data_IF_379198538700
#
_entry.id   IF_379198538700
#
_cell.length_a   1.000
_cell.length_b   1.000
_cell.length_c   1.000
_cell.angle_alpha   90.00
_cell.angle_beta   90.00
_cell.angle_gamma   90.00
#
_symmetry.space_group_name_H-M   'P 1'
#
loop_
_entity.id
_entity.type
_entity.pdbx_description
1 polymer ?
#
# COMPACT_ATOMS: atom_id res chain seq x y z
N UNK A 1 43.87 -57.66 -38.00
CA UNK A 1 42.51 -58.09 -36.80
C UNK A 1 41.82 -56.64 -36.60
N UNK A 2 40.86 -56.74 -37.13
CA UNK A 2 39.69 -55.44 -37.28
C UNK A 2 39.51 -54.79 -36.18
N UNK A 3 39.53 -53.89 -35.30
CA UNK A 3 38.62 -52.80 -34.68
C UNK A 3 37.75 -51.62 -35.20
N UNK A 4 36.40 -52.60 -35.63
CA UNK A 4 35.30 -51.53 -36.24
C UNK A 4 34.73 -50.78 -35.11
N UNK A 5 35.17 -49.64 -34.60
CA UNK A 5 34.66 -48.49 -33.93
C UNK A 5 33.35 -47.53 -34.80
N UNK A 6 32.26 -48.15 -34.70
CA UNK A 6 30.50 -47.81 -35.21
C UNK A 6 30.44 -46.53 -34.28
N UNK A 7 30.85 -45.81 -34.90
CA UNK A 7 30.14 -43.96 -34.79
C UNK A 7 28.36 -44.41 -35.33
N UNK A 8 27.53 -44.37 -34.51
CA UNK A 8 26.01 -44.01 -34.92
C UNK A 8 26.01 -42.59 -34.90
N UNK A 9 25.88 -41.70 -36.04
CA UNK A 9 25.38 -40.80 -36.53
C UNK A 9 23.81 -41.04 -36.83
N UNK A 10 23.28 -39.94 -35.61
CA UNK A 10 22.33 -39.87 -35.41
C UNK A 10 21.18 -39.17 -36.55
N UNK A 11 20.34 -39.34 -37.28
CA UNK A 11 20.20 -38.36 -38.22
C UNK A 11 19.68 -37.12 -37.83
N UNK A 12 19.80 -35.98 -38.19
CA UNK A 12 19.46 -34.88 -38.17
C UNK A 12 17.96 -34.49 -39.09
N UNK A 13 16.89 -34.86 -38.31
CA UNK A 13 15.60 -34.56 -38.27
C UNK A 13 15.69 -33.18 -39.29
N UNK A 14 16.01 -33.14 -39.61
CA UNK A 14 15.18 -31.30 -40.16
C UNK A 14 13.89 -31.07 -39.83
N UNK A 15 13.44 -30.70 -38.53
CA UNK A 15 12.37 -29.50 -37.98
C UNK A 15 12.27 -28.36 -38.79
N UNK A 16 11.90 -28.75 -39.63
CA UNK A 16 11.39 -27.06 -40.79
C UNK A 16 11.49 -27.35 -41.89
N UNK A 17 9.86 -27.98 -41.20
CA UNK A 17 8.76 -27.29 -42.38
C UNK A 17 7.35 -28.19 -41.70
N UNK A 18 6.52 -26.97 -41.87
CA UNK A 18 4.87 -27.40 -41.92
C UNK A 18 4.27 -26.26 -40.65
N UNK A 19 5.26 -25.00 -40.63
CA UNK A 19 4.54 -24.07 -40.05
C UNK A 19 4.03 -23.29 -41.18
N UNK A 20 2.48 -23.41 -41.36
CA UNK A 20 1.96 -22.63 -42.37
C UNK A 20 2.75 -20.65 -42.78
N UNK A 21 2.84 -20.32 -44.12
CA UNK A 21 3.68 -19.30 -44.08
C UNK A 21 3.33 -17.70 -42.51
N UNK A 22 4.00 -17.39 -42.68
CA UNK A 22 4.24 -16.61 -41.32
C UNK A 22 3.05 -15.77 -41.31
N UNK A 23 2.82 -16.57 -39.43
CA UNK A 23 1.69 -15.74 -38.97
C UNK A 23 2.70 -14.32 -38.92
N UNK A 24 1.67 -13.12 -39.12
CA UNK A 24 2.51 -12.22 -39.32
C UNK A 24 2.58 -11.70 -37.45
N UNK A 25 3.67 -10.93 -37.21
CA UNK A 25 3.25 -10.59 -35.51
C UNK A 25 2.60 -9.75 -34.91
N UNK A 26 1.46 -9.31 -35.79
CA UNK A 26 0.18 -8.85 -35.51
C UNK A 26 -0.92 -9.85 -35.04
N UNK A 27 -0.95 -11.20 -36.10
CA UNK A 27 -1.86 -12.00 -35.55
C UNK A 27 -1.59 -12.57 -34.18
N UNK A 28 -0.09 -12.63 -34.14
CA UNK A 28 0.34 -13.47 -32.48
C UNK A 28 0.02 -12.40 -31.47
N UNK A 29 -0.01 -11.44 -31.50
CA UNK A 29 -0.29 -10.04 -30.41
C UNK A 29 -1.74 -10.26 -30.56
N UNK A 30 -2.45 -10.45 -31.45
CA UNK A 30 -3.85 -9.74 -31.54
C UNK A 30 -4.48 -11.19 -30.62
N UNK A 31 -4.09 -12.22 -31.09
CA UNK A 31 -4.45 -14.09 -30.29
C UNK A 31 -3.83 -13.96 -29.18
N UNK A 32 -2.94 -13.35 -28.78
CA UNK A 32 -2.35 -13.50 -27.30
C UNK A 32 -3.29 -12.21 -26.45
N UNK A 33 -3.67 -11.12 -27.13
CA UNK A 33 -4.43 -10.04 -26.18
C UNK A 33 -5.95 -10.56 -26.70
N UNK A 34 -6.26 -11.63 -27.21
CA UNK A 34 -7.82 -11.85 -26.96
C UNK A 34 -7.82 -13.15 -26.07
N UNK A 35 -6.61 -14.32 -26.18
CA UNK A 35 -6.81 -15.02 -25.27
C UNK A 35 -6.39 -14.25 -23.37
N UNK A 36 -5.79 -13.21 -23.59
CA UNK A 36 -5.87 -12.53 -22.00
C UNK A 36 -7.14 -11.77 -21.62
N UNK A 37 -8.18 -11.62 -22.40
CA UNK A 37 -9.10 -11.07 -22.73
C UNK A 37 -8.87 -9.77 -21.93
N UNK A 38 -7.97 -8.98 -22.96
CA UNK A 38 -8.02 -7.79 -22.49
C UNK A 38 -8.07 -6.60 -23.98
N UNK A 39 -8.60 -5.68 -23.66
CA UNK A 39 -9.14 -4.54 -24.45
C UNK A 39 -7.84 -3.88 -24.93
N UNK A 40 -7.70 -3.40 -25.89
CA UNK A 40 -6.86 -2.51 -26.44
C UNK A 40 -7.45 -0.71 -27.00
N UNK A 41 -6.98 0.10 -27.05
CA UNK A 41 -7.35 1.51 -27.12
C UNK A 41 -6.40 2.60 -27.80
N UNK A 42 -6.49 3.03 -28.66
CA UNK A 42 -5.41 4.15 -29.14
C UNK A 42 -6.32 5.45 -29.35
N UNK A 43 -5.24 6.54 -28.85
CA UNK A 43 -5.96 8.18 -29.10
C UNK A 43 -5.17 8.78 -29.59
N UNK A 44 -5.06 9.35 -30.82
CA UNK A 44 -4.84 10.67 -31.48
C UNK A 44 -4.32 11.87 -30.30
N UNK A 45 -3.19 11.95 -29.88
CA UNK A 45 -2.82 12.63 -29.33
C UNK A 45 -3.77 14.95 -29.72
N UNK A 46 -3.37 14.69 -30.93
CA UNK A 46 -4.08 16.36 -31.72
C UNK A 46 -5.56 16.41 -31.81
N UNK A 47 -6.09 15.22 -32.10
CA UNK A 47 -7.19 15.10 -32.79
C UNK A 47 -8.67 14.28 -31.66
N UNK A 48 -7.92 14.20 -30.41
CA UNK A 48 -8.63 13.05 -29.53
C UNK A 48 -9.28 11.86 -30.60
N UNK A 49 -9.23 11.57 -31.22
CA UNK A 49 -9.84 10.51 -31.75
C UNK A 49 -9.56 9.34 -30.89
N UNK A 50 -10.23 8.66 -30.56
CA UNK A 50 -10.50 7.56 -30.25
C UNK A 50 -10.37 5.71 -30.65
N UNK A 51 -9.64 5.09 -30.88
CA UNK A 51 -9.93 3.90 -31.45
C UNK A 51 -9.74 2.91 -30.48
N UNK A 52 -11.06 2.35 -29.95
CA UNK A 52 -11.17 1.37 -29.55
C UNK A 52 -11.07 -0.21 -29.66
N UNK A 53 -10.28 -1.70 -30.12
CA UNK A 53 -10.79 -2.33 -29.96
C UNK A 53 -12.08 -2.93 -29.59
N UNK A 54 -12.49 -3.89 -30.44
CA UNK A 54 -13.54 -5.05 -29.96
C UNK A 54 -14.18 -5.61 -29.00
N UNK A 55 -12.88 -5.76 -28.14
CA UNK A 55 -12.89 -6.00 -26.58
C UNK A 55 -12.94 -5.19 -25.81
N UNK A 56 -12.32 -3.85 -26.28
CA UNK A 56 -12.63 -2.59 -25.14
C UNK A 56 -14.34 -2.35 -25.51
N UNK A 57 -14.97 -2.49 -26.57
CA UNK A 57 -16.30 -2.15 -26.90
C UNK A 57 -17.10 -2.97 -25.97
N UNK A 58 -16.55 -4.37 -25.91
CA UNK A 58 -17.54 -5.21 -25.16
C UNK A 58 -17.29 -4.49 -23.83
N UNK A 59 -16.15 -4.65 -23.19
CA UNK A 59 -15.97 -4.50 -21.80
C UNK A 59 -16.91 -3.02 -21.24
N UNK A 60 -17.36 -1.97 -22.14
CA UNK A 60 -17.96 -1.05 -21.98
C UNK A 60 -19.17 -1.39 -22.31
N UNK A 61 -19.56 -2.41 -23.05
CA UNK A 61 -20.83 -2.79 -23.09
C UNK A 61 -21.70 -2.28 -24.44
N UNK A 62 -20.51 -2.19 -25.49
CA UNK A 62 -21.15 -1.78 -26.76
C UNK A 62 -21.06 -3.11 -27.29
N UNK A 63 -22.06 -3.14 -28.26
CA UNK A 63 -21.41 -4.35 -29.46
C UNK A 63 -20.11 -3.80 -30.71
N UNK A 64 -19.67 -5.45 -30.83
CA UNK A 64 -18.47 -4.87 -31.69
C UNK A 64 -18.30 -4.07 -33.04
N UNK A 65 -19.81 -3.62 -33.74
CA UNK A 65 -19.97 -2.80 -34.78
C UNK A 65 -20.17 -1.71 -34.49
N UNK A 66 -20.62 -1.16 -33.18
CA UNK A 66 -20.89 0.04 -33.05
C UNK A 66 -19.99 0.79 -32.91
N UNK A 67 -20.06 2.26 -33.00
CA UNK A 67 -19.04 3.56 -33.13
C UNK A 67 -19.10 3.63 -31.20
N UNK A 68 -17.69 3.57 -30.69
CA UNK A 68 -17.62 4.36 -29.46
C UNK A 68 -16.87 5.38 -28.97
N UNK A 69 -17.56 6.23 -29.16
CA UNK A 69 -16.54 7.60 -28.58
C UNK A 69 -15.75 7.65 -27.38
N UNK A 70 -14.94 8.53 -26.98
CA UNK A 70 -14.22 8.90 -25.77
C UNK A 70 -14.80 9.36 -24.68
N UNK A 71 -16.22 10.04 -24.97
CA UNK A 71 -17.52 10.68 -24.66
C UNK A 71 -18.01 9.75 -24.17
N UNK A 72 -18.49 8.51 -24.81
CA UNK A 72 -19.66 7.73 -24.49
C UNK A 72 -18.64 6.69 -23.71
N UNK A 73 -17.60 6.49 -23.42
CA UNK A 73 -16.78 5.65 -22.15
C UNK A 73 -16.92 6.38 -21.15
N UNK A 74 -16.40 7.74 -20.99
CA UNK A 74 -16.69 8.63 -19.97
C UNK A 74 -18.13 8.39 -19.48
N UNK A 75 -18.56 8.66 -20.05
CA UNK A 75 -20.39 8.68 -19.81
C UNK A 75 -20.88 7.35 -18.98
N UNK A 76 -20.13 5.93 -19.34
CA UNK A 76 -20.21 4.93 -18.48
C UNK A 76 -19.36 4.74 -17.16
N UNK A 77 -18.41 5.64 -17.09
CA UNK A 77 -17.80 5.71 -15.91
C UNK A 77 -18.49 5.88 -14.18
N UNK A 78 -18.60 5.91 -13.40
CA UNK A 78 -19.65 6.05 -12.27
C UNK A 78 -19.33 7.41 -12.16
N UNK A 79 -20.40 8.55 -11.89
CA UNK A 79 -20.03 9.95 -11.62
C UNK A 79 -19.48 10.43 -10.88
N UNK A 80 -19.33 9.73 -9.86
CA UNK A 80 -18.13 10.53 -8.07
C UNK A 80 -16.38 9.87 -9.08
N UNK A 81 -16.04 9.17 -10.07
CA UNK A 81 -14.98 8.68 -10.14
C UNK A 81 -14.72 9.21 -11.92
N UNK A 82 -15.93 9.98 -12.32
CA UNK A 82 -15.43 10.29 -13.68
C UNK A 82 -14.64 11.98 -13.67
N UNK A 83 -14.73 12.84 -12.74
CA UNK A 83 -13.75 13.26 -12.68
C UNK A 83 -12.36 13.35 -12.46
N UNK A 84 -12.22 12.45 -11.66
CA UNK A 84 -10.54 12.08 -10.92
C UNK A 84 -10.26 11.10 -12.34
N UNK A 85 -10.81 10.16 -13.25
CA UNK A 85 -10.25 9.87 -14.33
C UNK A 85 -10.12 10.86 -15.58
N UNK A 86 -10.90 12.00 -15.70
CA UNK A 86 -10.74 12.46 -16.85
C UNK A 86 -9.33 13.19 -16.47
N UNK A 87 -9.07 14.07 -15.10
CA UNK A 87 -8.03 14.55 -14.68
C UNK A 87 -6.59 13.75 -14.69
N UNK A 88 -6.85 12.04 -14.48
CA UNK A 88 -5.37 11.40 -14.90
C UNK A 88 -5.13 11.31 -16.26
N UNK A 89 -6.08 11.08 -16.77
CA UNK A 89 -5.50 10.95 -18.44
C UNK A 89 -5.62 12.26 -18.77
N UNK A 90 -5.75 13.55 -18.63
CA UNK A 90 -5.13 14.83 -18.85
C UNK A 90 -3.83 15.03 -18.43
N UNK A 91 -3.36 14.50 -16.90
CA UNK A 91 -2.15 14.99 -16.36
C UNK A 91 -1.41 14.06 -17.18
N UNK A 92 -1.70 12.53 -17.70
CA UNK A 92 -0.82 12.04 -18.28
C UNK A 92 -0.39 12.31 -20.08
N UNK A 93 -1.52 13.33 -20.19
CA UNK A 93 -0.89 13.83 -21.88
C UNK A 93 -0.47 14.98 -21.70
N UNK A 94 -0.41 15.79 -21.00
CA UNK A 94 0.10 17.24 -20.19
C UNK A 94 1.68 16.57 -19.70
N UNK A 95 1.71 15.93 -19.20
CA UNK A 95 3.26 15.57 -18.96
C UNK A 95 3.84 14.19 -19.34
N UNK A 96 3.80 14.29 -20.44
CA UNK A 96 4.19 12.75 -21.94
C UNK A 96 4.95 11.60 -20.56
N UNK A 97 3.69 11.56 -19.47
CA UNK A 97 3.74 9.95 -18.42
C UNK A 97 2.57 8.95 -18.83
N UNK A 98 3.23 7.81 -18.14
CA UNK A 98 2.14 6.88 -18.17
C UNK A 98 1.14 6.99 -17.94
N UNK A 99 -0.10 6.10 -18.23
CA UNK A 99 -1.42 6.29 -17.50
C UNK A 99 -1.99 5.41 -16.54
N UNK A 100 -2.05 5.16 -15.20
CA UNK A 100 -2.83 3.73 -14.63
C UNK A 100 -3.64 4.24 -13.93
N UNK A 101 -4.60 3.93 -14.03
CA UNK A 101 -5.83 3.93 -13.07
C UNK A 101 -6.94 2.61 -13.08
N UNK A 102 -7.69 2.94 -11.85
CA UNK A 102 -8.67 1.73 -12.38
C UNK A 102 -10.11 2.54 -11.35
N UNK A 103 -10.91 2.11 -11.99
CA UNK A 103 -12.49 2.90 -11.80
C UNK A 103 -13.08 1.95 -12.11
N UNK A 104 -14.46 2.34 -11.39
CA UNK A 104 -16.06 0.98 -12.28
C UNK A 104 -16.65 2.14 -13.04
N UNK A 105 -17.53 1.09 -13.89
CA UNK A 105 -18.30 1.25 -14.89
C UNK A 105 -19.48 0.79 -14.31
N UNK A 106 -20.57 1.51 -15.30
CA UNK A 106 -21.95 0.87 -15.43
C UNK A 106 -22.07 0.10 -16.60
N UNK A 107 -22.24 -0.76 -17.23
CA UNK A 107 -22.32 -1.46 -17.91
C UNK A 107 -23.76 -1.23 -18.50
N UNK A 108 -23.89 -2.11 -19.85
CA UNK A 108 -25.59 -2.07 -20.13
C UNK A 108 -26.53 -2.17 -19.25
N UNK A 109 -26.09 -3.59 -18.70
CA UNK A 109 -27.25 -4.17 -17.43
C UNK A 109 -27.04 -2.98 -16.42
N UNK A 110 -27.46 -2.22 -16.37
CA UNK A 110 -28.18 -1.11 -15.32
C UNK A 110 -27.35 -1.40 -13.86
N UNK A 111 -27.56 -2.61 -13.59
CA UNK A 111 -27.55 -3.40 -11.99
C UNK A 111 -26.26 -3.66 -11.64
N UNK A 112 -25.11 -3.97 -12.95
CA UNK A 112 -23.81 -4.57 -13.03
C UNK A 112 -22.82 -3.65 -12.95
N UNK A 113 -22.00 -3.20 -11.84
CA UNK A 113 -21.24 -2.51 -11.74
C UNK A 113 -19.75 -3.23 -12.03
N UNK A 114 -18.98 -2.65 -13.24
CA UNK A 114 -17.55 -3.36 -13.15
C UNK A 114 -16.57 -3.11 -12.89
N UNK A 115 -15.42 -3.24 -12.99
CA UNK A 115 -14.24 -2.59 -12.34
C UNK A 115 -13.35 -2.63 -13.53
N UNK A 116 -13.00 -1.54 -14.04
CA UNK A 116 -11.63 -1.70 -15.31
C UNK A 116 -10.55 -1.02 -14.75
N UNK A 117 -9.25 -1.83 -14.98
CA UNK A 117 -7.81 -1.19 -15.03
C UNK A 117 -7.50 -0.78 -16.14
N UNK A 118 -7.27 0.35 -16.81
CA UNK A 118 -6.90 1.11 -18.09
C UNK A 118 -4.81 1.06 -17.42
N UNK A 119 -4.12 0.86 -18.44
CA UNK A 119 -2.60 1.20 -18.49
C UNK A 119 -2.61 1.83 -19.95
N UNK A 120 -1.86 2.80 -19.92
CA UNK A 120 -1.08 3.36 -21.39
C UNK A 120 -0.03 4.53 -21.23
N UNK A 121 0.64 4.93 -22.87
CA UNK A 121 1.73 5.42 -22.54
C UNK A 121 1.67 6.01 -24.32
N UNK A 122 2.35 6.92 -24.37
CA UNK A 122 3.03 7.71 -25.53
C UNK A 122 3.69 6.54 -26.09
N UNK A 123 3.86 6.27 -27.14
CA UNK A 123 4.49 5.44 -28.49
C UNK A 123 4.76 5.84 -29.41
N UNK A 124 5.66 6.22 -30.57
CA UNK A 124 6.06 6.68 -31.65
C UNK A 124 6.25 6.04 -32.64
N UNK A 125 5.61 5.89 -33.67
CA UNK A 125 6.12 4.88 -34.88
C UNK A 125 6.95 5.92 -35.71
N UNK A 126 7.75 4.41 -36.72
CA UNK A 126 8.87 4.71 -37.47
C UNK A 126 8.14 6.11 -38.07
N UNK A 127 6.94 6.47 -38.58
CA UNK A 127 6.47 7.93 -38.89
C UNK A 127 6.69 8.78 -38.57
N UNK A 128 7.55 8.97 -37.29
CA UNK A 128 7.23 10.37 -36.92
C UNK A 128 5.72 10.27 -35.89
N UNK A 129 4.92 10.02 -35.98
CA UNK A 129 3.25 10.19 -35.85
C UNK A 129 3.31 9.75 -34.01
N UNK A 130 3.74 10.32 -33.18
CA UNK A 130 2.89 10.45 -31.86
C UNK A 130 1.25 9.77 -31.83
N UNK A 131 1.05 8.74 -30.60
CA UNK A 131 -0.07 7.98 -30.28
C UNK A 131 0.37 7.65 -28.43
N UNK A 132 -1.14 7.90 -28.07
CA UNK A 132 -1.61 7.71 -26.74
C UNK A 132 -2.25 6.07 -26.87
N UNK A 133 -1.75 5.05 -26.60
CA UNK A 133 -2.22 4.13 -26.77
C UNK A 133 -2.11 3.50 -25.24
N UNK A 134 -2.95 2.42 -25.12
CA UNK A 134 -2.38 1.45 -23.87
C UNK A 134 -3.88 -0.17 -23.89
N UNK A 135 -3.58 -0.57 -22.54
CA UNK A 135 -4.75 -1.98 -22.62
C UNK A 135 -6.10 -1.24 -21.35
N UNK A 136 -6.96 -2.08 -21.78
CA UNK A 136 -7.83 -2.29 -20.43
C UNK A 136 -8.25 -3.40 -20.31
N UNK A 137 -8.77 -3.57 -18.76
CA UNK A 137 -8.85 -5.09 -18.11
C UNK A 137 -9.97 -4.65 -17.56
N UNK A 138 -10.89 -5.80 -17.22
CA UNK A 138 -11.84 -6.20 -15.94
C UNK A 138 -10.96 -6.95 -15.04
N UNK A 139 -10.87 -6.24 -13.85
CA UNK A 139 -10.65 -6.14 -12.29
C UNK A 139 -11.79 -6.78 -11.19
N UNK A 140 -12.87 -6.95 -12.30
CA UNK A 140 -14.49 -6.78 -11.21
C UNK A 140 -14.11 -8.37 -10.39
N UNK A 141 -13.62 -9.51 -10.91
CA UNK A 141 -13.21 -10.59 -10.28
C UNK A 141 -12.43 -10.12 -8.85
N UNK A 142 -11.48 -9.38 -9.11
CA UNK A 142 -10.01 -9.43 -8.19
C UNK A 142 -10.46 -8.68 -6.90
N UNK A 143 -11.28 -7.34 -7.57
CA UNK A 143 -12.03 -6.67 -6.71
C UNK A 143 -12.67 -6.82 -5.73
N UNK A 144 -13.41 -7.95 -6.38
CA UNK A 144 -14.94 -8.75 -5.75
C UNK A 144 -14.43 -9.56 -4.81
N UNK A 145 -13.25 -10.08 -5.38
CA UNK A 145 -11.92 -11.03 -3.93
C UNK A 145 -11.12 -10.17 -3.04
N UNK A 146 -10.90 -9.23 -3.23
CA UNK A 146 -10.05 -8.26 -2.53
C UNK A 146 -11.20 -7.98 -1.84
N UNK A 147 -12.44 -7.65 -1.86
CA UNK A 147 -13.66 -7.00 -0.89
C UNK A 147 -13.90 -8.60 -0.06
N UNK A 148 -14.16 -9.51 -0.35
CA UNK A 148 -14.48 -10.87 0.07
C UNK A 148 -13.94 -10.87 1.40
N UNK A 149 -12.24 -11.15 0.96
CA UNK A 149 -11.16 -10.95 2.08
C UNK A 149 -11.18 -9.97 3.11
N UNK A 150 -11.47 -8.76 2.17
CA UNK A 150 -11.03 -7.78 3.49
C UNK A 150 -12.50 -7.78 4.63
N UNK A 151 -13.80 -7.66 4.13
CA UNK A 151 -14.65 -8.12 5.10
C UNK A 151 -14.68 -9.67 5.78
N UNK A 152 -13.77 -10.67 5.76
CA UNK A 152 -13.80 -11.69 6.10
C UNK A 152 -12.89 -11.29 7.75
N UNK A 153 -11.60 -10.88 7.09
CA UNK A 153 -11.25 -10.42 8.31
C UNK A 153 -11.57 -9.24 9.32
N UNK A 154 -12.27 -8.46 8.26
CA UNK A 154 -13.13 -7.56 9.54
C UNK A 154 -13.63 -8.07 10.51
N UNK A 155 -14.70 -9.13 9.99
CA UNK A 155 -15.61 -10.04 10.94
C UNK A 155 -14.56 -11.06 11.84
N UNK A 156 -13.44 -11.81 11.29
CA UNK A 156 -12.93 -12.61 12.49
C UNK A 156 -12.18 -11.73 13.69
N UNK A 157 -11.83 -10.54 12.93
CA UNK A 157 -10.95 -9.88 13.80
C UNK A 157 -11.93 -9.01 15.19
N UNK A 158 -13.53 -8.91 14.86
CA UNK A 158 -14.84 -8.28 15.89
C UNK A 158 -14.83 -9.69 16.80
N UNK A 159 -15.06 -10.62 15.90
CA UNK A 159 -15.50 -11.84 17.02
C UNK A 159 -13.94 -12.54 17.18
N UNK A 160 -12.76 -11.94 17.56
CA UNK A 160 -11.80 -12.30 18.31
C UNK A 160 -11.27 -10.93 19.51
N UNK A 161 -11.69 -9.73 19.25
CA UNK A 161 -11.46 -8.67 19.78
C UNK A 161 -12.32 -8.99 21.26
N UNK A 162 -13.57 -9.74 21.01
CA UNK A 162 -14.75 -9.43 22.31
C UNK A 162 -13.99 -10.75 23.58
N UNK A 163 -13.88 -11.60 22.84
CA UNK A 163 -13.62 -12.51 24.15
C UNK A 163 -12.43 -12.25 24.82
N UNK A 164 -11.28 -11.80 24.17
CA UNK A 164 -9.93 -10.65 24.48
C UNK A 164 -9.98 -10.02 25.21
N UNK A 165 -11.17 -9.01 25.47
CA UNK A 165 -11.27 -8.13 26.03
C UNK A 165 -12.04 -8.46 27.52
N UNK A 166 -12.69 -10.00 27.43
CA UNK A 166 -13.05 -10.18 28.68
C UNK A 166 -12.16 -10.81 29.08
N UNK A 167 -10.84 -11.89 28.50
CA UNK A 167 -9.74 -11.89 29.10
C UNK A 167 -9.31 -11.24 29.86
N UNK A 168 -9.07 -9.82 29.27
CA UNK A 168 -8.40 -8.67 29.75
C UNK A 168 -8.59 -8.55 31.12
N UNK A 169 -10.51 -8.18 31.34
CA UNK A 169 -11.16 -7.63 32.28
C UNK A 169 -11.28 -8.82 33.54
N UNK A 170 -10.85 -9.79 32.81
CA UNK A 170 -10.88 -11.42 34.10
C UNK A 170 -9.77 -10.76 34.92
N UNK A 171 -8.08 -10.76 34.24
CA UNK A 171 -6.88 -10.72 34.11
C UNK A 171 -6.67 -9.54 35.27
N UNK A 172 -7.43 -8.48 34.83
CA UNK A 172 -7.09 -7.21 35.72
C UNK A 172 -8.08 -7.96 37.33
N UNK A 173 -8.99 -8.04 36.78
CA UNK A 173 -9.77 -7.93 38.33
C UNK A 173 -9.08 -9.26 39.23
N UNK A 174 -8.39 -9.99 38.75
CA UNK A 174 -7.32 -10.86 39.49
C UNK A 174 -6.28 -10.68 39.67
N UNK A 175 -5.65 -9.83 39.23
CA UNK A 175 -4.26 -8.71 39.44
C UNK A 175 -4.79 -8.25 40.49
N UNK A 176 -5.83 -7.01 40.84
CA UNK A 176 -6.28 -6.52 41.79
C UNK A 176 -6.22 -7.18 42.92
N UNK A 177 -7.39 -8.34 42.74
CA UNK A 177 -7.16 -9.35 44.07
C UNK A 177 -5.94 -10.09 44.45
N UNK A 178 -5.11 -10.08 43.42
CA UNK A 178 -3.52 -10.90 44.10
C UNK A 178 -2.79 -9.78 44.65
N UNK A 179 -2.89 -8.28 44.26
CA UNK A 179 -2.11 -7.38 44.72
C UNK A 179 -2.95 -7.16 46.84
N UNK A 180 -4.08 -7.45 46.04
CA UNK A 180 -4.68 -6.84 48.04
C UNK A 180 -4.25 -8.23 48.73
N UNK A 181 -3.75 -9.40 48.30
CA UNK A 181 -3.76 -10.53 49.17
C UNK A 181 -1.63 -10.54 49.01
N UNK A 182 -1.42 -9.78 48.37
CA UNK A 182 0.48 -9.67 48.49
C UNK A 182 0.99 -10.80 48.12
N UNK A 183 0.10 -11.63 47.03
CA UNK A 183 0.56 -12.88 46.06
C UNK A 183 1.74 -12.51 45.01
N UNK A 184 3.02 -12.07 45.27
CA UNK A 184 3.55 -11.56 44.56
C UNK A 184 3.82 -13.11 43.02
N UNK A 185 3.61 -14.32 43.58
CA UNK A 185 3.82 -15.55 42.41
C UNK A 185 2.37 -15.04 41.19
N UNK A 186 1.33 -14.66 42.17
CA UNK A 186 0.12 -14.90 41.16
C UNK A 186 0.15 -13.34 40.13
N UNK A 187 0.83 -12.40 41.03
CA UNK A 187 0.96 -10.78 40.33
C UNK A 187 1.48 -10.88 38.82
N UNK A 188 3.03 -12.11 39.19
CA UNK A 188 3.63 -11.90 38.03
C UNK A 188 3.47 -12.77 37.07
N UNK A 189 2.74 -14.23 37.35
CA UNK A 189 2.18 -14.90 36.18
C UNK A 189 0.81 -14.41 35.68
N UNK A 190 -0.12 -13.16 36.49
CA UNK A 190 -1.07 -12.75 35.23
C UNK A 190 -0.54 -11.31 34.65
N UNK A 191 0.93 -11.13 35.56
CA UNK A 191 1.47 -9.55 34.47
C UNK A 191 2.03 -10.31 32.95
N UNK A 192 2.53 -11.61 32.86
CA UNK A 192 2.90 -12.23 31.66
C UNK A 192 1.60 -12.52 31.37
N UNK A 193 0.28 -12.94 31.77
CA UNK A 193 -0.82 -12.80 30.70
C UNK A 193 -1.56 -11.93 30.18
N UNK A 194 -1.36 -10.64 31.04
CA UNK A 194 -1.86 -9.75 30.22
C UNK A 194 -0.82 -8.87 29.22
N UNK A 195 0.11 -9.27 28.87
CA UNK A 195 0.99 -9.12 28.22
C UNK A 195 0.79 -9.92 26.55
N UNK A 196 0.49 -11.29 26.98
CA UNK A 196 -0.19 -12.02 25.73
C UNK A 196 -1.49 -11.76 25.39
N UNK A 197 -2.27 -11.01 26.26
CA UNK A 197 -3.26 -10.61 25.56
C UNK A 197 -3.79 -9.87 25.15
N UNK A 198 -2.98 -8.48 25.70
CA UNK A 198 -2.45 -6.97 25.10
C UNK A 198 -1.95 -7.10 23.71
N UNK A 199 -1.10 -8.69 23.71
CA UNK A 199 -0.20 -8.76 22.28
C UNK A 199 -0.72 -9.48 21.04
N UNK A 200 -1.71 -10.13 21.47
CA UNK A 200 -3.23 -10.85 20.62
C UNK A 200 -3.85 -9.73 20.28
N UNK A 201 -4.50 -8.68 20.97
CA UNK A 201 -4.77 -7.78 20.50
C UNK A 201 -4.33 -6.60 19.37
N UNK A 202 -2.89 -6.29 19.84
CA UNK A 202 -2.57 -5.20 19.36
C UNK A 202 -2.08 -6.17 17.32
N UNK A 203 -2.28 -7.69 17.98
CA UNK A 203 -2.05 -8.30 16.02
C UNK A 203 -3.62 -8.07 15.52
N UNK A 204 -4.62 -8.26 16.09
CA UNK A 204 -5.88 -7.85 16.13
C UNK A 204 -6.32 -6.89 14.94
N UNK A 205 -5.70 -5.89 15.54
CA UNK A 205 -5.97 -4.00 15.27
C UNK A 205 -4.94 -4.08 13.95
N UNK A 206 -3.45 -4.84 14.10
CA UNK A 206 -2.60 -4.30 12.75
C UNK A 206 -3.43 -4.88 11.76
N UNK A 207 -3.85 -6.38 12.00
CA UNK A 207 -5.17 -7.48 10.58
C UNK A 207 -6.11 -6.42 10.01
N UNK A 208 -6.67 -5.99 11.35
CA UNK A 208 -8.01 -4.77 10.63
C UNK A 208 -7.53 -3.91 9.83
N UNK A 209 -6.38 -2.91 10.06
CA UNK A 209 -5.82 -1.40 9.60
C UNK A 209 -5.52 -2.01 8.13
N UNK A 210 -4.51 -2.90 7.90
CA UNK A 210 -4.04 -3.45 6.45
C UNK A 210 -5.68 -3.69 5.83
N UNK A 211 -6.56 -4.53 6.33
CA UNK A 211 -7.36 -5.04 5.37
C UNK A 211 -8.16 -3.99 5.10
N UNK A 212 -8.23 -2.72 5.85
CA UNK A 212 -8.77 -1.53 5.77
C UNK A 212 -7.82 -0.62 4.64
N UNK A 213 -6.85 -0.64 4.64
CA UNK A 213 -5.83 0.00 4.21
C UNK A 213 -5.86 -0.49 2.44
N UNK A 214 -5.89 -1.98 2.28
CA UNK A 214 -6.09 -2.90 1.32
C UNK A 214 -7.18 -2.59 0.41
N UNK A 215 -8.10 -2.38 1.13
CA UNK A 215 -9.37 -1.73 0.43
C UNK A 215 -9.59 -0.91 0.51
N UNK A 216 -8.87 0.15 0.36
CA UNK A 216 -9.14 1.51 0.48
C UNK A 216 -10.10 2.17 1.03
N UNK A 217 -10.13 1.56 1.77
CA UNK A 217 -11.58 1.72 2.81
C UNK A 217 -11.00 3.16 4.29
N UNK A 218 -9.73 3.51 4.20
CA UNK A 218 -9.48 4.60 5.36
C UNK A 218 -9.68 5.76 4.93
N UNK A 219 -10.97 5.92 5.74
CA UNK A 219 -11.30 7.04 5.81
C UNK A 219 -10.74 8.27 6.24
N UNK A 220 -10.43 9.52 5.52
CA UNK A 220 -10.43 10.24 6.62
C UNK A 220 -11.33 11.10 7.39
N UNK A 221 -11.12 11.40 8.57
CA UNK A 221 -12.30 12.63 9.21
C UNK A 221 -11.05 13.97 9.48
N UNK A 222 -10.91 14.76 8.40
CA UNK A 222 -9.93 15.82 8.72
C UNK A 222 -10.48 17.35 9.27
N UNK A 223 -9.89 17.21 10.44
CA UNK A 223 -10.14 18.42 11.03
C UNK A 223 -9.09 19.20 11.22
N UNK A 224 -8.86 20.74 11.74
CA UNK A 224 -7.89 22.00 11.95
C UNK A 224 -7.35 21.61 13.64
N UNK A 225 -5.86 21.38 13.28
CA UNK A 225 -5.72 21.11 15.14
C UNK A 225 -3.97 21.47 14.86
N UNK A 226 -3.40 21.50 16.42
CA UNK A 226 -2.42 22.05 16.63
C UNK A 226 -1.41 20.70 16.69
N UNK A 227 -0.38 20.76 15.69
CA UNK A 227 0.45 19.45 15.72
C UNK A 227 1.34 18.97 16.72
N UNK A 228 1.87 20.29 16.89
CA UNK A 228 3.34 20.76 17.94
C UNK A 228 1.88 19.95 19.96
N UNK A 229 0.71 20.30 19.74
CA UNK A 229 0.28 19.86 20.76
C UNK A 229 -0.24 18.51 20.40
N UNK A 230 -0.34 17.62 19.63
CA UNK A 230 -0.63 16.39 19.46
C UNK A 230 0.57 15.75 19.65
N UNK A 231 2.33 15.75 19.21
CA UNK A 231 3.19 15.81 19.45
C UNK A 231 3.46 15.73 20.68
N UNK A 232 3.43 16.33 21.78
CA UNK A 232 3.33 16.50 22.83
C UNK A 232 2.48 15.85 23.71
N UNK A 233 1.52 15.45 23.47
CA UNK A 233 0.57 14.63 24.44
C UNK A 233 1.10 12.99 23.62
N UNK A 234 1.18 12.71 22.55
CA UNK A 234 2.36 11.30 22.24
C UNK A 234 3.06 11.40 22.83
N UNK A 235 4.40 11.54 23.01
CA UNK A 235 5.36 11.99 23.57
C UNK A 235 5.02 11.35 25.05
N UNK A 236 4.77 12.51 25.62
CA UNK A 236 3.90 11.97 27.37
C UNK A 236 3.11 10.84 27.45
N UNK A 237 2.28 10.24 26.70
CA UNK A 237 2.02 8.85 26.71
C UNK A 237 3.03 7.83 26.22
N UNK A 238 4.01 8.38 25.66
CA UNK A 238 4.73 6.84 25.08
C UNK A 238 5.53 6.73 26.23
N UNK A 239 6.35 7.86 26.96
CA UNK A 239 7.31 8.28 28.09
C UNK A 239 6.53 6.94 29.34
N UNK A 240 5.18 7.42 29.43
CA UNK A 240 4.73 6.38 29.99
C UNK A 240 4.71 5.03 29.93
N UNK A 241 4.76 4.39 28.89
CA UNK A 241 4.93 3.00 28.55
C UNK A 241 6.58 2.45 28.18
N UNK A 242 7.24 3.64 27.74
CA UNK A 242 8.65 2.92 27.45
C UNK A 242 9.55 3.51 28.49
N UNK A 243 9.31 3.33 29.77
CA UNK A 243 9.89 4.18 31.16
C UNK A 243 11.02 3.87 31.32
N UNK A 244 12.20 3.04 29.67
CA UNK A 244 13.44 3.58 29.70
C UNK A 244 14.37 4.04 28.98
N UNK A 245 13.45 5.03 27.49
CA UNK A 245 14.16 5.35 26.64
C UNK A 245 13.50 6.83 27.56
N UNK A 246 14.75 8.01 26.67
CA UNK A 246 14.97 9.63 26.80
C UNK A 246 14.58 9.73 25.76
N UNK A 247 13.27 10.61 25.53
CA UNK A 247 12.33 11.15 24.37
C UNK A 247 12.29 12.20 24.34
N UNK A 248 13.43 13.09 23.27
CA UNK A 248 13.63 14.35 23.56
C UNK A 248 13.09 15.34 21.90
N UNK A 249 12.08 16.06 22.17
CA UNK A 249 11.39 17.43 21.48
C UNK A 249 12.62 18.27 21.30
N UNK A 250 13.05 18.10 19.74
CA UNK A 250 14.12 19.19 19.71
C UNK A 250 13.94 20.96 18.87
N UNK A 251 12.57 20.63 18.39
CA UNK A 251 12.14 21.90 18.01
C UNK A 251 10.38 21.08 17.40
N UNK A 252 9.75 21.91 17.62
CA UNK A 252 8.22 21.43 17.30
C UNK A 252 7.66 22.77 16.78
N UNK A 253 7.27 23.23 15.84
CA UNK A 253 6.75 24.47 15.21
C UNK A 253 5.45 24.71 15.50
N UNK A 254 4.76 25.39 16.43
CA UNK A 254 3.45 26.00 16.76
C UNK A 254 2.94 26.08 14.93
N UNK A 255 1.99 25.42 14.62
CA UNK A 255 1.39 25.26 13.44
C UNK A 255 0.20 24.16 13.25
N UNK A 256 -0.74 24.69 12.72
CA UNK A 256 -1.67 24.34 12.35
C UNK A 256 -2.19 23.30 11.61
N UNK A 257 -2.65 22.05 11.27
CA UNK A 257 -2.47 21.06 10.47
C UNK A 257 -4.37 20.96 9.96
N UNK A 258 -4.70 20.85 8.47
CA UNK A 258 -5.77 20.26 8.42
C UNK A 258 -5.91 18.73 8.04
N UNK A 259 -5.87 17.57 9.20
CA UNK A 259 -5.61 16.37 8.73
C UNK A 259 -6.68 15.24 9.99
N UNK A 260 -6.58 13.99 9.60
CA UNK A 260 -7.18 13.42 10.43
C UNK A 260 -6.07 13.38 11.74
N UNK A 261 -6.26 13.63 13.00
CA UNK A 261 -5.86 13.91 14.09
C UNK A 261 -5.42 12.73 14.54
N UNK A 262 -6.29 11.24 14.55
CA UNK A 262 -6.27 9.87 15.04
C UNK A 262 -5.45 9.60 14.36
N UNK A 263 -5.38 9.78 13.14
CA UNK A 263 -4.32 8.66 11.99
C UNK A 263 -3.20 9.47 12.40
N UNK A 264 -2.99 10.62 12.86
CA UNK A 264 -1.62 11.04 12.31
C UNK A 264 -0.94 10.72 13.96
N UNK A 265 -2.00 10.83 14.79
CA UNK A 265 -1.52 10.10 16.02
C UNK A 265 -0.80 9.26 16.38
N UNK A 266 -1.70 8.22 15.38
CA UNK A 266 -1.40 6.26 14.76
C UNK A 266 0.01 6.46 14.50
N UNK A 267 0.59 7.44 13.72
CA UNK A 267 1.47 7.46 12.81
C UNK A 267 2.71 7.86 13.39
N UNK A 268 2.83 8.67 14.54
CA UNK A 268 3.41 9.32 15.18
C UNK A 268 3.69 8.02 16.24
N UNK A 269 2.87 7.57 17.13
CA UNK A 269 3.10 6.23 17.86
C UNK A 269 3.84 5.50 17.41
N UNK A 270 3.57 4.82 15.95
CA UNK A 270 4.03 3.94 15.74
C UNK A 270 5.61 4.01 15.21
N UNK A 271 5.95 5.40 14.64
CA UNK A 271 7.26 5.94 14.62
C UNK A 271 7.95 5.18 15.87
N UNK A 272 7.65 6.47 16.88
CA UNK A 272 8.19 5.98 18.25
C UNK A 272 8.50 5.06 18.77
N UNK A 273 7.18 4.26 18.46
CA UNK A 273 7.39 3.01 19.06
C UNK A 273 8.64 1.65 18.63
N UNK A 274 8.23 1.69 16.92
CA UNK A 274 10.01 1.50 15.80
C UNK A 274 11.32 1.88 16.61
N UNK A 275 11.38 3.10 17.20
CA UNK A 275 12.54 3.77 17.81
C UNK A 275 12.92 3.21 18.83
N UNK A 276 11.84 3.24 19.54
CA UNK A 276 12.17 2.38 21.02
C UNK A 276 12.28 0.86 20.83
N UNK A 277 12.00 0.34 19.85
CA UNK A 277 12.31 -1.12 19.62
C UNK A 277 13.70 -1.80 19.18
N UNK A 278 13.96 -0.59 18.36
CA UNK A 278 15.43 -1.09 17.69
C UNK A 278 16.41 0.08 18.30
N UNK A 279 16.46 0.50 19.32
CA UNK A 279 17.20 1.29 19.34
C UNK A 279 18.00 0.71 21.18
N UNK A 280 18.68 0.50 21.95
CA UNK A 280 19.01 0.54 23.30
C UNK A 280 18.30 1.13 24.28
N UNK A 281 18.05 0.59 25.39
CA UNK A 281 16.67 0.85 26.06
C UNK A 281 17.02 2.54 26.65
N UNK A 282 18.81 2.75 26.42
CA UNK A 282 19.33 4.34 27.41
C UNK A 282 19.55 5.04 25.99
N UNK A 283 19.42 4.64 24.97
CA UNK A 283 19.68 5.39 23.54
C UNK A 283 18.86 6.60 23.52
N UNK A 284 18.87 8.12 23.41
CA UNK A 284 18.13 9.00 23.08
C UNK A 284 17.13 8.80 21.99
N UNK A 285 15.88 9.06 21.69
CA UNK A 285 14.82 9.08 20.51
C UNK A 285 14.76 11.00 20.64
N UNK A 286 14.67 11.21 19.18
CA UNK A 286 14.46 12.81 18.63
C UNK A 286 13.53 12.72 18.40
N UNK A 287 12.31 13.90 18.47
CA UNK A 287 11.46 13.96 17.30
C UNK A 287 11.57 15.56 17.31
N UNK A 288 11.40 15.96 16.09
CA UNK A 288 11.14 17.34 15.52
C UNK A 288 10.17 17.59 14.86
N UNK A 289 9.97 18.73 14.36
CA UNK A 289 8.78 19.47 13.65
C UNK A 289 9.27 20.88 12.69
N UNK A 290 10.05 20.86 11.83
CA UNK A 290 9.93 21.61 11.21
C UNK A 290 9.39 22.37 10.08
N UNK A 291 8.55 23.25 9.89
CA UNK A 291 7.71 24.13 9.36
C UNK A 291 9.02 24.58 7.81
N UNK A 292 8.31 23.89 6.22
CA UNK A 292 9.13 24.19 4.85
C UNK A 292 7.64 25.02 4.48
N UNK A 293 8.14 25.69 3.53
CA UNK A 293 7.36 26.72 2.71
C UNK A 293 6.12 26.23 2.59
N UNK A 294 5.56 25.19 2.16
CA UNK A 294 4.10 24.68 1.97
C UNK A 294 3.77 23.25 2.42
N UNK A 295 4.88 22.58 3.87
CA UNK A 295 4.35 21.52 4.68
C UNK A 295 4.82 21.56 5.96
N UNK A 296 4.97 20.98 6.76
CA UNK A 296 5.27 20.69 7.78
C UNK A 296 5.75 19.22 7.91
N UNK A 297 7.56 19.29 7.60
CA UNK A 297 8.13 17.88 8.22
C UNK A 297 8.03 17.23 9.46
N UNK A 298 7.74 16.64 10.43
CA UNK A 298 8.04 15.67 11.13
C UNK A 298 8.89 14.86 10.88
N UNK A 299 10.02 14.01 12.28
CA UNK A 299 11.00 13.22 11.59
C UNK A 299 10.97 13.16 13.10
N UNK A 300 11.35 11.24 13.53
CA UNK A 300 11.60 10.83 14.31
C UNK A 300 12.60 10.28 14.40
N UNK A 301 13.94 10.33 15.17
CA UNK A 301 15.49 9.63 15.01
C UNK A 301 15.52 9.04 16.09
N UNK A 302 16.21 7.87 15.80
CA UNK A 302 16.79 6.96 17.07
C UNK A 302 18.39 6.43 17.03
N UNK A 303 19.22 6.25 17.73
CA UNK A 303 20.18 5.87 18.21
C UNK A 303 20.54 3.86 17.92
N UNK A 304 19.66 3.46 16.75
CA UNK A 304 19.40 2.05 16.90
C UNK A 304 20.73 1.48 16.14
N UNK A 305 19.97 0.23 15.23
CA UNK A 305 20.58 -0.89 14.64
C UNK A 305 21.00 -0.11 13.05
N UNK A 306 20.33 1.13 12.47
CA UNK A 306 20.74 1.13 11.62
C UNK A 306 19.89 0.48 10.52
N UNK A 307 19.61 0.95 9.53
CA UNK A 307 19.16 -0.13 7.71
C UNK A 307 20.08 -0.08 6.62
N UNK A 308 20.24 -1.02 6.46
CA UNK A 308 20.67 -1.40 5.10
C UNK A 308 20.39 -0.70 3.67
N UNK A 309 20.76 0.22 2.80
CA UNK A 309 20.54 1.15 1.59
C UNK A 309 19.87 0.25 0.84
N UNK A 310 19.78 -1.11 0.81
CA UNK A 310 19.15 -2.19 -0.14
C UNK A 310 17.62 -2.06 0.63
N UNK A 311 17.55 -1.89 1.29
CA UNK A 311 16.29 -2.12 2.41
C UNK A 311 15.06 -0.87 2.71
N UNK A 312 15.52 0.09 3.01
CA UNK A 312 15.15 1.82 2.79
C UNK A 312 14.10 1.52 2.03
N UNK A 313 14.21 1.18 0.81
CA UNK A 313 12.98 1.44 -0.11
C UNK A 313 12.11 0.85 -0.20
N UNK A 314 12.07 -0.80 0.87
CA UNK A 314 10.95 -1.28 1.02
C UNK A 314 9.98 -1.73 2.16
N UNK A 315 10.40 -0.76 2.99
CA UNK A 315 9.94 -0.86 4.47
C UNK A 315 8.65 -0.36 4.70
N UNK A 316 8.20 0.40 3.79
CA UNK A 316 6.66 0.71 3.21
C UNK A 316 5.90 -0.46 2.81
N UNK A 317 6.62 -1.23 2.43
CA UNK A 317 5.83 -2.20 1.87
C UNK A 317 5.24 -3.38 2.56
N UNK A 318 3.97 -3.90 2.38
CA UNK A 318 3.18 -4.43 3.35
C UNK A 318 3.89 -6.26 3.76
N UNK A 319 4.05 -6.10 5.07
CA UNK A 319 4.73 -7.44 5.43
C UNK A 319 5.97 -7.32 5.93
N UNK A 320 7.06 -6.48 4.94
CA UNK A 320 8.07 -6.56 4.93
C UNK A 320 8.82 -6.08 6.24
N UNK A 321 9.82 -7.08 6.65
CA UNK A 321 10.54 -6.82 7.53
C UNK A 321 12.41 -7.17 7.19
N UNK A 322 13.57 -6.36 7.88
CA UNK A 322 14.49 -6.59 8.10
C UNK A 322 15.23 -7.78 8.85
N UNK A 323 15.61 -8.48 7.64
CA UNK A 323 15.94 -9.82 8.27
C UNK A 323 16.88 -10.13 9.03
N UNK A 324 17.70 -10.34 10.12
CA UNK A 324 19.21 -9.95 10.42
C UNK A 324 19.18 -10.85 12.02
N UNK A 325 19.62 -11.33 12.70
CA UNK A 325 19.83 -12.27 13.88
C UNK A 325 19.31 -11.15 15.05
N UNK A 326 19.72 -10.12 15.13
CA UNK A 326 19.52 -8.25 16.08
C UNK A 326 17.52 -8.51 15.94
N UNK A 327 17.31 -8.62 14.81
CA UNK A 327 16.19 -8.34 14.62
C UNK A 327 14.72 -9.34 14.45
N UNK A 328 15.23 -10.62 14.75
CA UNK A 328 14.50 -11.96 14.66
C UNK A 328 14.10 -11.92 15.93
N UNK A 329 14.73 -11.60 17.02
CA UNK A 329 14.16 -11.44 18.48
C UNK A 329 12.94 -10.57 18.51
N UNK A 330 13.04 -9.35 17.78
CA UNK A 330 11.62 -8.22 17.42
C UNK A 330 10.63 -8.65 17.39
N UNK A 331 9.71 -8.80 18.00
CA UNK A 331 8.41 -8.66 17.56
C UNK A 331 7.67 -7.43 16.72
N UNK A 332 7.00 -8.08 15.29
CA UNK A 332 6.18 -7.34 14.68
C UNK A 332 5.86 -8.17 13.58
N UNK A 333 4.71 -7.38 12.58
CA UNK A 333 4.02 -7.76 11.60
C UNK A 333 4.90 -7.56 10.34
N UNK A 334 5.64 -5.81 10.01
CA UNK A 334 5.49 -5.95 9.04
C UNK A 334 4.64 -4.91 8.52
N UNK A 335 3.79 -4.47 9.31
CA UNK A 335 2.46 -3.82 8.79
C UNK A 335 2.43 -2.17 9.43
N UNK A 336 3.27 -1.65 10.58
CA UNK A 336 3.05 -0.84 10.99
C UNK A 336 3.55 0.43 10.00
N UNK A 337 4.95 0.77 9.67
CA UNK A 337 5.48 1.45 8.57
C UNK A 337 4.44 1.58 6.87
N UNK A 338 3.87 0.48 6.39
CA UNK A 338 2.95 0.60 5.46
C UNK A 338 1.83 1.36 5.53
N UNK A 339 0.96 1.35 6.76
CA UNK A 339 0.22 1.49 7.21
C UNK A 339 0.23 3.70 7.50
N UNK A 340 1.44 3.53 8.13
CA UNK A 340 2.14 4.95 7.98
C UNK A 340 1.93 5.52 6.32
N UNK A 341 2.65 5.29 5.94
CA UNK A 341 2.45 5.46 4.17
C UNK A 341 1.52 5.42 3.61
N UNK A 342 0.08 4.35 4.03
CA UNK A 342 -0.98 4.76 3.25
C UNK A 342 -1.85 5.59 4.05
N UNK A 343 -1.59 6.49 5.52
CA UNK A 343 -2.10 7.37 6.05
C UNK A 343 -1.54 8.35 5.48
N UNK A 344 -0.39 8.71 5.28
CA UNK A 344 0.27 10.01 5.17
C UNK A 344 0.27 10.55 3.94
N UNK A 345 0.42 8.85 2.67
CA UNK A 345 0.20 9.44 1.27
C UNK A 345 -2.13 9.64 1.14
N UNK A 346 -2.65 9.21 1.86
CA UNK A 346 -3.82 9.65 1.68
C UNK A 346 -4.10 11.39 2.22
N UNK A 347 -3.33 11.75 2.89
CA UNK A 347 -2.70 13.26 3.34
C UNK A 347 -2.34 14.11 2.60
N UNK A 348 -2.28 13.44 1.17
CA UNK A 348 -1.41 14.10 0.24
C UNK A 348 0.39 14.29 0.76
N UNK A 349 0.75 13.87 1.71
CA UNK A 349 2.16 13.77 2.30
C UNK A 349 3.07 13.13 1.71
N UNK A 350 4.39 12.92 2.01
CA UNK A 350 5.34 11.97 1.72
C UNK A 350 5.72 11.13 2.94
N UNK A 351 6.41 10.35 3.16
CA UNK A 351 7.00 9.49 4.24
C UNK A 351 7.90 8.57 3.68
N UNK A 352 9.72 8.55 4.34
CA UNK A 352 10.51 7.74 3.94
C UNK A 352 11.42 7.87 5.55
N UNK A 353 12.54 7.33 4.86
CA UNK A 353 13.41 6.66 6.60
C UNK A 353 15.00 7.63 5.54
N UNK A 354 15.72 7.52 6.31
CA UNK A 354 16.97 8.20 6.20
C UNK A 354 17.98 7.42 7.43
N UNK A 355 19.07 6.31 7.20
CA UNK A 355 19.39 5.48 7.69
C UNK A 355 21.06 4.96 7.63
N UNK A 356 22.07 4.69 8.40
CA UNK A 356 22.71 4.51 8.09
C UNK A 356 23.19 3.03 9.17
N UNK A 357 23.67 1.70 8.82
CA UNK A 357 24.01 0.54 9.46
C UNK A 357 24.75 0.85 10.62
N UNK A 358 24.35 -0.07 12.01
CA UNK A 358 25.03 0.86 12.55
C UNK A 358 25.27 1.97 13.54
N UNK A 359 24.40 3.06 13.33
CA UNK A 359 24.06 4.38 13.48
C UNK A 359 22.90 5.16 13.52
N UNK A 360 21.82 4.29 13.76
CA UNK A 360 20.44 4.36 13.51
C UNK A 360 19.65 4.94 12.68
N UNK A 361 18.53 5.58 12.61
CA UNK A 361 17.48 5.59 11.50
C UNK A 361 16.52 7.13 11.88
N UNK A 362 16.42 7.78 10.86
CA UNK A 362 15.66 8.72 10.97
C UNK A 362 14.16 8.26 9.77
N UNK A 363 13.16 8.57 10.34
CA UNK A 363 11.93 8.67 9.84
C UNK A 363 11.27 9.75 9.44
N UNK A 364 10.93 10.44 8.12
CA UNK A 364 10.28 11.40 8.19
C UNK A 364 8.99 11.22 8.20
N UNK A 365 8.56 12.35 7.87
CA UNK A 365 6.63 12.53 6.81
C UNK A 365 6.75 14.20 6.81
N UNK A 366 5.71 14.12 5.56
CA UNK A 366 5.26 15.31 5.79
C UNK A 366 3.67 15.54 5.50
N UNK A 367 3.13 16.92 6.10
CA UNK A 367 2.04 16.86 5.73
C UNK A 367 1.66 18.96 5.30
N UNK A 368 1.18 18.06 4.14
CA UNK A 368 0.66 19.93 3.54
C UNK A 368 0.23 20.50 4.29
N UNK A 369 0.54 21.98 4.24
CA UNK A 369 -0.80 23.27 4.51
C UNK A 369 -1.57 23.82 3.56
N UNK A 370 -2.15 24.36 4.07
CA UNK A 370 -3.67 25.03 3.24
C UNK A 370 -2.96 26.20 2.69
#
# INVERSE_FOLDING_TARGET
MNNDSGVNEFPEENCNSDLPEPFQEIDIAEIALDSANVGIWIMDPESRKFLPSKRTKELFGFLPEEEMSFEDAMLRVVDKHRKSVAEAIENAFKRHSTLYIEYPIIGFDEHKQRWLSATGGFSSTAANSSYFSGIIMDITEQKQSDLRRSKFIGMVSHELKTPLTALKAYVQMLNNWAKKQKDNFTIGALSKVDKQVKKMLNMINSLLNLSGAEAGKIHLKKEEFRLDVLINEVVEETLFITSAHHIVINSCTAVNVNADREKIEQVVVNLLSNAAKYSEKTAQIEIACVLQHNHIEVSVRDQGLGIAQADIQKLFLPHYRVESKETEKIAGFGIGLYLCAEIINRHHGKIWAESELGKGSTFKFTLPLN
#
